data_IF_786426023219
#
_entry.id   IF_786426023219
#
_cell.length_a   1.000
_cell.length_b   1.000
_cell.length_c   1.000
_cell.angle_alpha   90.00
_cell.angle_beta   90.00
_cell.angle_gamma   90.00
#
_symmetry.space_group_name_H-M   'P 1'
#
loop_
_entity.id
_entity.type
_entity.pdbx_description
1 polymer ?
#
# COMPACT_ATOMS: atom_id res chain seq x y z
N UNK A 1 -39.55 14.25 -32.35
CA UNK A 1 -38.90 12.98 -32.19
C UNK A 1 -37.48 12.68 -32.79
N UNK A 2 -37.03 13.27 -33.86
CA UNK A 2 -35.79 13.31 -34.59
C UNK A 2 -34.60 14.09 -33.82
N UNK A 3 -35.49 15.51 -33.11
CA UNK A 3 -34.41 16.10 -32.69
C UNK A 3 -33.45 15.56 -31.36
N UNK A 4 -34.73 14.96 -30.53
CA UNK A 4 -33.54 14.64 -28.97
C UNK A 4 -33.18 13.64 -29.42
N UNK A 5 -32.91 12.75 -30.49
CA UNK A 5 -32.22 11.88 -30.36
C UNK A 5 -30.68 12.08 -31.23
N UNK A 6 -30.62 13.26 -32.29
CA UNK A 6 -29.72 14.00 -32.54
C UNK A 6 -28.76 14.41 -31.32
N UNK A 7 -29.45 15.28 -30.28
CA UNK A 7 -28.45 15.70 -29.28
C UNK A 7 -28.18 14.63 -28.40
N UNK A 8 -29.29 13.50 -27.79
CA UNK A 8 -28.51 12.07 -27.23
C UNK A 8 -27.09 11.72 -28.08
N UNK A 9 -27.32 11.99 -29.49
CA UNK A 9 -26.16 11.29 -30.03
C UNK A 9 -24.69 12.54 -30.08
N UNK A 10 -25.08 13.54 -30.01
CA UNK A 10 -23.95 14.60 -30.18
C UNK A 10 -23.47 14.61 -28.98
N UNK A 11 -24.75 14.00 -27.55
CA UNK A 11 -24.03 14.23 -26.34
C UNK A 11 -23.02 13.13 -25.69
N UNK A 12 -23.08 12.27 -26.39
CA UNK A 12 -22.91 10.61 -26.26
C UNK A 12 -21.32 10.97 -27.09
N UNK A 13 -21.32 11.69 -28.47
CA UNK A 13 -19.66 11.66 -29.18
C UNK A 13 -19.06 12.76 -27.95
N UNK A 14 -19.99 13.93 -27.41
CA UNK A 14 -18.96 14.70 -26.80
C UNK A 14 -18.49 14.15 -25.43
N UNK A 15 -19.45 13.21 -24.93
CA UNK A 15 -19.05 12.52 -23.45
C UNK A 15 -17.80 11.26 -23.64
N UNK A 16 -17.70 11.13 -25.32
CA UNK A 16 -16.49 10.34 -25.67
C UNK A 16 -15.37 11.07 -26.48
N UNK A 17 -15.60 11.96 -25.91
CA UNK A 17 -13.93 13.39 -26.62
C UNK A 17 -13.28 13.72 -25.70
N UNK A 18 -14.81 13.77 -24.10
CA UNK A 18 -14.59 14.46 -22.98
C UNK A 18 -13.84 13.08 -21.92
N UNK A 19 -13.39 11.93 -22.16
CA UNK A 19 -12.88 11.14 -21.98
C UNK A 19 -11.63 12.23 -21.75
N UNK A 20 -11.23 12.89 -20.50
CA UNK A 20 -10.03 13.16 -19.96
C UNK A 20 -9.96 12.03 -19.79
N UNK A 21 -8.58 11.61 -20.44
CA UNK A 21 -7.37 9.94 -19.88
C UNK A 21 -7.28 10.63 -18.07
N UNK A 22 -7.61 9.98 -17.03
CA UNK A 22 -7.07 9.91 -15.93
C UNK A 22 -5.68 10.53 -15.92
N UNK A 23 -4.90 11.10 -14.82
CA UNK A 23 -3.45 11.69 -15.29
C UNK A 23 -3.00 10.04 -15.67
N UNK A 24 -2.30 9.98 -16.55
CA UNK A 24 -2.00 8.91 -16.92
C UNK A 24 -0.90 7.92 -16.70
N UNK A 25 -0.79 6.89 -16.20
CA UNK A 25 0.12 5.71 -15.51
C UNK A 25 0.62 5.05 -16.99
N UNK A 26 1.93 5.19 -17.57
CA UNK A 26 2.37 4.38 -18.00
C UNK A 26 3.27 2.60 -17.36
N UNK A 27 3.30 2.05 -18.24
CA UNK A 27 4.12 0.68 -17.94
C UNK A 27 5.20 0.79 -18.03
N UNK A 28 6.52 1.00 -17.02
CA UNK A 28 7.86 0.71 -17.49
C UNK A 28 8.79 -0.08 -17.84
N UNK A 29 9.00 -0.85 -18.95
CA UNK A 29 9.07 -2.06 -19.39
C UNK A 29 10.41 -2.60 -18.68
N UNK A 30 11.59 -1.65 -18.57
CA UNK A 30 12.75 -2.02 -17.92
C UNK A 30 12.58 -2.48 -16.66
N UNK A 31 11.26 -1.62 -15.77
CA UNK A 31 11.13 -2.24 -14.36
C UNK A 31 9.91 -3.30 -14.33
N UNK A 32 9.91 -3.44 -15.51
CA UNK A 32 8.38 -4.48 -15.40
C UNK A 32 9.31 -6.00 -16.10
N UNK A 33 8.34 -7.21 -15.06
CA UNK A 33 8.73 -8.52 -15.66
C UNK A 33 7.17 -9.74 -15.36
N UNK A 34 7.26 -10.20 -16.45
CA UNK A 34 6.56 -11.00 -17.12
C UNK A 34 6.70 -12.76 -17.66
N UNK A 35 6.18 -13.07 -17.63
CA UNK A 35 6.17 -14.87 -18.12
C UNK A 35 6.00 -14.25 -19.89
N UNK A 36 6.54 -15.05 -20.96
CA UNK A 36 7.85 -16.05 -20.44
C UNK A 36 8.70 -15.44 -20.29
N UNK A 37 9.56 -16.19 -19.28
CA UNK A 37 11.13 -15.61 -18.70
C UNK A 37 11.90 -16.07 -19.85
N UNK A 38 12.22 -17.10 -21.02
CA UNK A 38 12.86 -17.49 -21.31
C UNK A 38 13.89 -16.52 -22.02
N UNK A 39 13.19 -15.66 -22.63
CA UNK A 39 14.40 -14.60 -23.29
C UNK A 39 14.86 -13.60 -22.16
N UNK A 40 14.21 -13.71 -21.34
CA UNK A 40 14.46 -12.34 -20.20
C UNK A 40 16.18 -12.47 -19.64
N UNK A 41 16.67 -13.63 -19.32
CA UNK A 41 17.38 -14.02 -18.96
C UNK A 41 18.91 -14.89 -19.69
N UNK A 42 18.25 -15.34 -21.21
CA UNK A 42 19.16 -15.49 -21.92
C UNK A 42 19.99 -14.62 -22.18
N UNK A 43 20.05 -13.18 -22.49
CA UNK A 43 20.73 -11.78 -22.95
C UNK A 43 21.53 -11.34 -22.34
N UNK A 44 23.05 -10.91 -22.11
CA UNK A 44 23.52 -10.13 -21.94
C UNK A 44 23.00 -8.72 -20.85
N UNK A 45 22.12 -8.47 -21.88
CA UNK A 45 21.52 -6.56 -21.54
C UNK A 45 19.51 -7.20 -20.61
N UNK A 46 19.76 -8.47 -20.44
CA UNK A 46 18.66 -8.24 -19.04
C UNK A 46 18.50 -7.20 -18.48
N UNK A 47 17.23 -6.50 -18.32
CA UNK A 47 17.08 -5.99 -16.98
C UNK A 47 16.90 -6.29 -15.16
N UNK A 48 16.92 -7.37 -15.42
CA UNK A 48 16.92 -8.39 -14.55
C UNK A 48 18.06 -9.30 -14.62
N UNK A 49 18.55 -9.80 -12.71
CA UNK A 49 19.69 -10.45 -12.75
C UNK A 49 19.46 -11.59 -11.42
N UNK A 50 19.55 -12.57 -11.64
CA UNK A 50 19.32 -13.15 -10.83
C UNK A 50 20.81 -13.68 -9.99
N UNK A 51 20.85 -13.61 -8.32
CA UNK A 51 21.30 -14.01 -7.44
C UNK A 51 21.34 -15.18 -6.25
N UNK A 52 22.22 -16.00 -5.69
CA UNK A 52 21.91 -16.97 -4.87
C UNK A 52 21.38 -18.64 -5.45
N UNK A 53 20.21 -19.07 -5.02
CA UNK A 53 19.54 -20.00 -4.77
C UNK A 53 18.20 -19.69 -5.58
N UNK A 54 18.24 -18.42 -6.09
CA UNK A 54 17.22 -17.96 -7.56
C UNK A 54 16.95 -18.90 -8.36
N UNK A 55 15.64 -19.59 -9.09
CA UNK A 55 15.62 -20.25 -10.16
C UNK A 55 14.63 -19.89 -10.77
N UNK A 56 14.46 -20.17 -12.40
CA UNK A 56 13.89 -19.87 -13.02
C UNK A 56 13.08 -21.38 -13.65
N UNK A 57 11.70 -20.63 -13.84
CA UNK A 57 10.46 -21.98 -14.51
C UNK A 57 9.83 -21.05 -15.65
N UNK A 58 9.05 -21.91 -16.46
CA UNK A 58 8.00 -21.10 -17.21
C UNK A 58 6.73 -20.70 -16.59
N UNK A 59 6.80 -20.99 -15.43
CA UNK A 59 5.73 -20.33 -14.62
C UNK A 59 6.41 -19.45 -13.62
N UNK A 60 7.07 -19.47 -12.94
CA UNK A 60 7.63 -18.50 -11.81
C UNK A 60 8.90 -18.29 -12.09
N UNK A 61 9.33 -17.18 -11.21
CA UNK A 61 10.54 -17.18 -10.31
C UNK A 61 10.90 -17.69 -9.37
N UNK A 62 11.38 -18.65 -9.02
CA UNK A 62 11.66 -18.88 -7.27
C UNK A 62 12.96 -18.28 -6.36
N UNK A 63 12.83 -17.75 -5.40
CA UNK A 63 13.39 -16.95 -4.97
C UNK A 63 14.68 -17.99 -3.78
N UNK A 64 13.76 -18.69 -3.35
CA UNK A 64 14.15 -19.95 -2.47
C UNK A 64 13.03 -21.11 -2.54
N UNK A 65 13.61 -22.25 -2.43
CA UNK A 65 12.62 -23.65 -2.32
C UNK A 65 12.26 -23.48 -1.09
N UNK A 66 10.84 -24.46 -0.78
CA UNK A 66 10.80 -25.50 0.51
C UNK A 66 11.88 -26.05 0.92
N UNK A 67 13.39 -25.71 1.49
CA UNK A 67 14.12 -26.59 1.80
C UNK A 67 14.71 -25.33 2.58
N UNK A 68 15.74 -25.96 3.83
CA UNK A 68 16.48 -24.88 4.68
C UNK A 68 17.50 -24.45 4.42
N UNK A 69 18.33 -23.23 4.76
CA UNK A 69 19.25 -22.76 4.13
C UNK A 69 19.27 -22.02 3.06
N UNK A 70 18.48 -21.47 2.66
CA UNK A 70 18.67 -20.87 1.02
C UNK A 70 18.30 -19.42 1.44
N UNK A 71 19.13 -18.98 0.40
CA UNK A 71 19.14 -17.89 0.36
C UNK A 71 19.19 -16.75 -1.41
N UNK A 72 18.19 -16.62 -1.99
CA UNK A 72 18.00 -15.72 -3.29
C UNK A 72 17.76 -14.38 -3.61
N UNK A 73 17.81 -13.82 -4.91
CA UNK A 73 17.17 -12.42 -4.94
C UNK A 73 17.56 -12.76 -6.44
N UNK A 74 16.46 -11.31 -6.61
CA UNK A 74 16.40 -11.00 -8.42
C UNK A 74 15.89 -9.62 -8.06
N UNK A 75 17.02 -8.86 -9.05
CA UNK A 75 17.26 -7.69 -8.63
C UNK A 75 16.88 -7.03 -10.47
N UNK A 76 16.65 -5.76 -10.51
CA UNK A 76 16.72 -5.00 -11.48
C UNK A 76 18.12 -4.53 -11.60
N UNK A 77 18.43 -4.30 -13.22
CA UNK A 77 19.69 -3.66 -13.23
C UNK A 77 19.69 -2.21 -13.68
N UNK A 78 18.82 -1.90 -14.40
CA UNK A 78 18.19 -0.03 -14.15
C UNK A 78 17.54 0.83 -13.02
N UNK A 79 18.65 1.84 -12.84
CA UNK A 79 18.06 2.49 -11.40
C UNK A 79 16.87 3.39 -11.91
N UNK A 80 15.78 3.30 -11.55
CA UNK A 80 14.73 3.86 -11.29
C UNK A 80 14.67 5.67 -11.50
N UNK A 81 14.76 6.26 -12.40
CA UNK A 81 14.79 7.99 -12.36
C UNK A 81 13.99 8.71 -12.06
N UNK A 82 12.54 8.04 -12.30
CA UNK A 82 11.40 9.11 -12.04
C UNK A 82 11.34 8.82 -10.49
N UNK A 83 10.37 10.26 -9.41
CA UNK A 83 10.48 10.29 -8.19
C UNK A 83 9.15 9.31 -7.71
N UNK A 84 8.12 9.31 -8.68
CA UNK A 84 6.51 8.87 -8.38
C UNK A 84 6.08 7.72 -9.16
N UNK A 85 5.91 6.40 -8.33
CA UNK A 85 5.53 5.37 -9.03
C UNK A 85 4.75 4.05 -8.64
N UNK A 86 4.60 3.21 -9.31
CA UNK A 86 3.50 2.33 -8.65
C UNK A 86 4.28 0.69 -9.23
N UNK A 87 4.05 -0.38 -8.49
CA UNK A 87 4.55 -1.92 -8.70
C UNK A 87 3.30 -2.49 -8.21
N UNK A 88 3.01 -3.47 -9.14
CA UNK A 88 2.24 -4.36 -9.12
C UNK A 88 2.95 -5.74 -8.88
N UNK A 89 3.22 -6.43 -8.14
CA UNK A 89 3.83 -7.64 -7.97
C UNK A 89 2.63 -8.82 -7.59
N UNK A 90 2.45 -10.02 -8.69
CA UNK A 90 2.19 -11.08 -8.42
C UNK A 90 3.26 -12.20 -7.73
N UNK A 91 2.59 -12.59 -6.72
CA UNK A 91 3.93 -13.58 -5.77
C UNK A 91 2.95 -14.93 -5.67
N UNK A 92 3.49 -15.82 -5.25
CA UNK A 92 2.99 -16.84 -4.56
C UNK A 92 4.00 -17.16 -3.03
N UNK A 93 3.08 -17.62 -1.81
CA UNK A 93 4.18 -18.16 -0.76
C UNK A 93 3.80 -19.29 -0.61
N UNK A 94 4.27 -20.45 -0.34
CA UNK A 94 3.65 -21.82 -0.58
C UNK A 94 4.75 -23.36 0.55
N UNK A 95 4.64 -24.11 0.78
CA UNK A 95 5.37 -24.95 1.33
C UNK A 95 4.36 -26.22 2.15
N UNK A 96 5.21 -27.10 2.30
CA UNK A 96 4.71 -28.12 2.95
C UNK A 96 4.55 -28.26 4.35
N UNK A 97 5.18 -27.58 5.42
CA UNK A 97 5.00 -27.04 6.06
C UNK A 97 3.32 -26.34 7.20
N UNK A 98 2.58 -27.13 7.95
CA UNK A 98 1.76 -26.98 8.10
C UNK A 98 1.52 -25.27 9.36
N UNK A 99 2.58 -25.82 10.68
CA UNK A 99 2.52 -24.80 11.85
C UNK A 99 3.88 -24.48 11.67
N UNK A 100 4.73 -24.84 10.92
CA UNK A 100 6.36 -24.71 11.11
C UNK A 100 6.27 -23.84 9.47
N UNK A 101 6.80 -22.53 9.34
CA UNK A 101 7.21 -22.38 7.94
C UNK A 101 7.83 -21.08 7.96
N UNK A 102 8.76 -20.77 7.08
CA UNK A 102 9.55 -19.14 7.08
C UNK A 102 10.80 -19.30 6.07
N UNK A 103 11.09 -17.81 6.12
CA UNK A 103 11.17 -17.03 7.22
C UNK A 103 9.91 -15.67 6.28
N UNK A 104 10.08 -15.53 4.91
CA UNK A 104 9.51 -14.90 4.44
C UNK A 104 10.13 -14.31 2.82
N UNK A 105 9.57 -13.14 2.35
CA UNK A 105 10.44 -12.10 1.20
C UNK A 105 10.49 -10.64 1.48
N UNK A 106 11.36 -10.03 0.68
CA UNK A 106 11.59 -8.63 0.88
C UNK A 106 11.23 -8.41 -0.63
N UNK A 107 10.87 -7.11 -0.78
CA UNK A 107 10.38 -5.99 -2.17
C UNK A 107 11.68 -4.83 -1.78
N UNK A 108 12.35 -4.73 -2.85
CA UNK A 108 13.59 -3.79 -2.20
C UNK A 108 13.38 -2.53 -2.82
N UNK A 109 14.00 -1.61 -2.62
CA UNK A 109 14.26 -0.23 -3.59
C UNK A 109 15.23 0.49 -2.64
N UNK A 110 16.24 -0.09 -3.14
CA UNK A 110 17.75 0.30 -3.04
C UNK A 110 18.16 0.44 -3.26
N UNK A 111 20.01 1.25 -2.70
CA UNK A 111 20.99 2.03 -3.25
C UNK A 111 21.45 1.32 -4.22
N UNK A 112 22.02 0.14 -3.33
CA UNK A 112 22.90 -0.75 -3.74
C UNK A 112 22.48 -2.48 -3.87
N UNK A 113 22.34 -2.42 -5.55
CA UNK A 113 21.43 -3.97 -5.85
C UNK A 113 22.30 -5.29 -5.58
N UNK A 114 21.95 -6.54 -5.04
CA UNK A 114 22.50 -7.81 -5.21
C UNK A 114 23.76 -8.06 -4.23
N UNK A 115 23.57 -7.29 -3.22
CA UNK A 115 24.29 -7.46 -1.77
C UNK A 115 23.58 -8.52 -1.21
N UNK A 116 24.30 -9.50 -0.60
CA UNK A 116 23.67 -10.69 0.15
C UNK A 116 24.00 -10.57 1.69
N UNK A 117 22.92 -11.10 2.38
CA UNK A 117 23.00 -11.09 3.98
C UNK A 117 21.97 -11.47 4.71
N UNK A 118 22.37 -11.24 6.16
CA UNK A 118 20.85 -11.65 7.04
C UNK A 118 19.92 -11.61 6.98
N UNK A 119 19.07 -9.95 5.90
CA UNK A 119 18.15 -9.68 6.12
C UNK A 119 17.13 -10.68 4.45
N UNK A 120 16.12 -11.68 5.11
CA UNK A 120 15.84 -12.41 4.29
C UNK A 120 16.79 -12.59 3.00
N UNK A 121 17.99 -12.42 3.01
CA UNK A 121 19.35 -13.22 2.03
C UNK A 121 19.49 -11.81 1.32
N UNK A 122 19.08 -10.28 1.88
CA UNK A 122 20.24 -9.46 1.36
C UNK A 122 20.79 -8.76 2.66
N UNK A 123 21.75 -7.81 2.22
CA UNK A 123 22.62 -6.94 3.16
C UNK A 123 21.46 -6.03 4.29
N UNK A 124 22.67 -6.24 5.56
CA UNK A 124 22.01 -5.29 6.67
C UNK A 124 22.51 -4.29 6.17
N UNK A 125 21.71 -3.06 6.94
CA UNK A 125 22.41 -1.85 6.86
C UNK A 125 22.17 -1.06 5.58
N UNK A 126 21.20 -1.40 4.67
CA UNK A 126 20.53 -1.20 3.52
C UNK A 126 20.05 0.18 3.96
N UNK A 127 20.47 1.35 2.44
CA UNK A 127 20.03 2.60 1.85
C UNK A 127 18.81 2.12 1.15
N UNK A 128 17.68 2.23 1.51
CA UNK A 128 16.16 2.41 0.86
C UNK A 128 15.24 2.04 1.38
N UNK A 129 14.15 1.49 0.63
CA UNK A 129 12.92 1.09 1.18
C UNK A 129 13.04 -0.51 1.47
N UNK A 130 12.31 -0.98 2.50
CA UNK A 130 11.85 -2.49 2.37
C UNK A 130 10.32 -2.48 2.19
N UNK A 131 9.72 -3.51 1.84
CA UNK A 131 8.74 -3.97 2.22
C UNK A 131 8.71 -5.91 2.32
N UNK A 132 8.33 -6.08 3.66
CA UNK A 132 8.82 -7.26 4.35
C UNK A 132 7.22 -8.03 3.88
N UNK A 133 6.95 -9.16 3.71
CA UNK A 133 6.23 -10.35 3.11
C UNK A 133 6.50 -11.38 4.48
N UNK A 134 6.86 -11.19 5.94
CA UNK A 134 6.96 -11.59 6.90
C UNK A 134 6.20 -12.93 6.94
N UNK A 135 6.27 -14.38 7.52
CA UNK A 135 4.90 -15.15 7.29
C UNK A 135 5.82 -15.81 9.02
N UNK A 136 6.36 -15.61 9.56
CA UNK A 136 6.88 -16.35 10.69
C UNK A 136 7.07 -15.47 11.77
N UNK A 137 6.37 -15.49 12.58
CA UNK A 137 6.65 -14.67 14.23
C UNK A 137 7.93 -15.31 15.01
N UNK A 138 9.22 -14.83 14.66
CA UNK A 138 10.06 -14.93 15.65
C UNK A 138 9.89 -14.24 17.00
N UNK A 139 9.33 -13.59 17.25
CA UNK A 139 8.98 -13.64 18.58
C UNK A 139 8.20 -14.38 19.95
N UNK A 140 8.70 -14.39 20.64
CA UNK A 140 8.21 -15.17 22.05
C UNK A 140 7.01 -14.33 22.93
N UNK A 141 7.07 -12.93 22.82
CA UNK A 141 6.29 -11.91 23.68
C UNK A 141 4.69 -12.56 23.07
N UNK A 142 4.06 -12.25 23.92
CA UNK A 142 2.02 -11.72 23.21
C UNK A 142 2.14 -10.15 21.99
N UNK A 143 2.82 -10.03 22.07
CA UNK A 143 2.55 -8.69 21.17
C UNK A 143 1.93 -9.42 19.94
N UNK A 144 0.26 -8.86 20.23
CA UNK A 144 -0.55 -9.50 18.62
C UNK A 144 -0.43 -9.01 17.21
N UNK A 145 0.31 -9.64 16.58
CA UNK A 145 0.38 -9.29 15.54
C UNK A 145 -0.17 -10.58 14.98
N UNK A 146 -0.75 -10.79 13.64
CA UNK A 146 -1.15 -11.93 13.20
C UNK A 146 -0.44 -12.13 11.93
N UNK A 147 0.30 -13.48 12.06
CA UNK A 147 0.99 -13.67 10.75
C UNK A 147 0.45 -14.44 9.56
N UNK A 148 0.57 -14.70 8.44
CA UNK A 148 1.57 -13.43 7.57
C UNK A 148 1.45 -11.90 7.85
N UNK A 149 2.38 -10.87 8.02
CA UNK A 149 2.39 -9.83 8.27
C UNK A 149 3.65 -8.87 7.13
N UNK A 150 2.74 -7.95 6.55
CA UNK A 150 3.55 -6.71 5.65
C UNK A 150 3.59 -5.75 6.80
N UNK A 151 5.19 -5.69 6.90
CA UNK A 151 5.48 -4.44 6.98
C UNK A 151 6.68 -3.58 5.98
N UNK A 152 6.25 -2.71 6.58
CA UNK A 152 7.85 -1.60 5.65
C UNK A 152 9.02 -0.70 6.67
N UNK A 153 9.94 -0.90 6.36
CA UNK A 153 11.23 -0.49 6.50
C UNK A 153 11.58 0.42 6.20
N UNK A 154 12.21 1.62 6.41
CA UNK A 154 13.37 3.01 5.78
C UNK A 154 14.37 2.73 6.07
N UNK A 155 15.37 2.78 5.82
CA UNK A 155 16.66 2.45 6.18
C UNK A 155 17.96 3.39 5.49
N UNK A 156 18.50 4.32 6.30
CA UNK A 156 19.48 5.35 5.39
C UNK A 156 21.37 4.76 5.28
N UNK A 157 21.35 3.59 6.17
CA UNK A 157 21.98 2.66 6.20
C UNK A 157 22.86 2.78 7.55
N UNK A 158 21.92 3.19 8.44
CA UNK A 158 22.45 2.99 9.98
C UNK A 158 22.01 2.54 10.90
N UNK A 159 21.04 1.75 10.66
CA UNK A 159 19.76 1.04 11.65
C UNK A 159 20.28 -0.31 11.36
N UNK A 160 20.68 -1.28 12.10
CA UNK A 160 20.74 -2.69 12.00
C UNK A 160 19.26 -3.22 12.48
N UNK A 161 18.66 -4.31 11.00
CA UNK A 161 17.58 -5.11 10.98
C UNK A 161 17.69 -5.97 12.10
N UNK A 162 17.25 -6.11 13.40
CA UNK A 162 17.27 -7.54 14.20
C UNK A 162 16.02 -8.47 13.68
N UNK A 163 16.20 -9.46 13.12
CA UNK A 163 15.69 -10.39 12.51
C UNK A 163 15.01 -11.67 13.86
N UNK A 164 15.16 -11.81 14.40
CA UNK A 164 15.11 -12.45 15.88
C UNK A 164 14.01 -11.97 16.51
N UNK A 165 13.97 -10.21 16.28
CA UNK A 165 12.69 -9.54 16.69
C UNK A 165 11.84 -9.13 15.29
N UNK A 166 11.83 -9.74 14.19
CA UNK A 166 10.89 -9.55 13.09
C UNK A 166 11.55 -7.50 12.42
N UNK A 167 12.46 -6.94 13.33
CA UNK A 167 12.08 -6.07 12.73
C UNK A 167 11.64 -5.08 13.78
N UNK A 168 11.11 -5.07 14.45
CA UNK A 168 9.78 -4.37 15.45
C UNK A 168 9.73 -3.18 15.68
N UNK A 169 11.21 -3.07 16.12
CA UNK A 169 11.80 -1.11 16.42
C UNK A 169 12.21 -0.61 15.09
N UNK A 170 11.77 -1.11 13.95
CA UNK A 170 12.27 -0.06 12.84
C UNK A 170 10.82 0.47 11.64
N UNK A 171 9.65 -0.72 12.43
CA UNK A 171 8.63 -0.68 11.74
C UNK A 171 8.11 0.55 11.55
N UNK A 172 7.60 1.04 10.06
CA UNK A 172 7.14 2.04 10.31
C UNK A 172 5.84 2.35 9.99
N UNK A 173 5.02 0.77 9.59
CA UNK A 173 3.95 0.59 9.70
C UNK A 173 3.72 -0.62 8.53
N UNK A 174 2.12 -1.38 9.18
CA UNK A 174 2.12 -2.80 8.63
C UNK A 174 0.75 -3.16 8.75
N UNK A 175 0.24 -4.24 8.04
CA UNK A 175 -0.40 -4.70 8.48
C UNK A 175 -0.95 -6.41 8.29
N UNK A 176 -1.84 -7.24 8.98
CA UNK A 176 -1.93 -8.58 8.76
C UNK A 176 -2.54 -8.68 7.55
N UNK A 177 -1.46 -10.02 6.76
CA UNK A 177 -2.26 -10.29 5.38
C UNK A 177 -1.78 -11.82 5.08
N UNK A 178 -3.58 -12.69 5.21
CA UNK A 178 -3.48 -13.80 5.29
C UNK A 178 -3.00 -14.60 3.54
N UNK A 179 -1.46 -14.05 3.32
CA UNK A 179 -1.66 -14.44 1.64
C UNK A 179 -0.41 -15.95 1.67
N UNK A 180 -0.07 -16.66 2.79
CA UNK A 180 0.64 -17.88 2.50
C UNK A 180 -0.69 -18.63 2.33
N UNK A 181 0.12 -19.99 1.16
CA UNK A 181 -0.80 -20.98 0.72
C UNK A 181 -2.17 -20.75 -0.09
N UNK A 182 -2.36 -19.60 -0.42
CA UNK A 182 -3.42 -19.50 -1.14
C UNK A 182 -3.46 -20.05 -2.61
N UNK A 183 -4.68 -20.71 -3.17
CA UNK A 183 -4.42 -21.12 -4.56
C UNK A 183 -4.99 -20.14 -5.57
N UNK A 184 -5.49 -18.89 -5.06
CA UNK A 184 -5.87 -17.18 -6.42
C UNK A 184 -4.34 -17.08 -6.39
N UNK A 185 -4.06 -16.05 -7.33
CA UNK A 185 -3.40 -15.61 -7.13
C UNK A 185 -2.92 -14.33 -5.90
N UNK A 186 -2.00 -14.28 -5.68
CA UNK A 186 -1.77 -13.18 -4.60
C UNK A 186 -0.91 -12.08 -4.91
N UNK A 187 -1.60 -10.59 -4.47
CA UNK A 187 -1.43 -9.82 -5.54
C UNK A 187 -1.06 -8.60 -4.47
N UNK A 188 0.32 -7.90 -4.49
CA UNK A 188 0.28 -6.75 -3.83
C UNK A 188 0.89 -5.26 -4.74
N UNK A 189 0.45 -4.22 -4.32
CA UNK A 189 0.65 -2.92 -4.89
C UNK A 189 1.50 -2.14 -3.99
N UNK A 190 2.62 -1.80 -4.40
CA UNK A 190 3.26 -0.75 -3.78
C UNK A 190 3.37 0.67 -4.49
N UNK A 191 2.58 1.95 -3.77
CA UNK A 191 2.73 2.95 -4.90
C UNK A 191 3.06 4.26 -3.84
N UNK A 192 4.84 4.94 -4.34
CA UNK A 192 4.87 5.78 -4.10
C UNK A 192 4.73 7.11 -5.01
N UNK A 193 3.84 7.91 -4.17
CA UNK A 193 3.13 9.25 -5.00
C UNK A 193 3.40 10.29 -4.30
N UNK A 194 3.95 11.59 -4.37
CA UNK A 194 3.97 12.63 -3.56
C UNK A 194 4.40 12.65 -2.63
N UNK A 195 5.44 12.04 -2.44
CA UNK A 195 5.80 11.31 -0.81
C UNK A 195 5.30 10.40 0.11
N UNK A 196 3.83 10.01 -0.27
CA UNK A 196 3.24 9.01 0.51
C UNK A 196 3.51 7.65 -0.14
N UNK A 197 3.59 6.65 1.11
CA UNK A 197 3.81 5.30 0.21
C UNK A 197 2.60 4.51 1.18
N UNK A 198 2.16 4.14 -0.30
CA UNK A 198 0.56 3.28 0.27
C UNK A 198 0.62 1.91 -0.35
N UNK A 199 0.66 0.67 0.52
CA UNK A 199 0.25 -0.70 0.31
C UNK A 199 -0.74 -0.98 0.29
N UNK A 200 -1.15 -2.28 -0.99
CA UNK A 200 -2.63 -2.91 -0.94
C UNK A 200 -2.40 -3.88 -1.68
N UNK A 201 -3.44 -4.97 -1.01
CA UNK A 201 -3.03 -6.19 -1.63
C UNK A 201 -4.40 -6.07 -2.28
N UNK A 202 -3.93 -7.56 -3.00
CA UNK A 202 -5.84 -8.38 -3.30
C UNK A 202 -5.12 -9.89 -3.07
N UNK A 203 -5.47 -10.54 -2.22
CA UNK A 203 -5.12 -11.79 -1.72
C UNK A 203 -6.54 -12.82 -1.73
N UNK A 204 -7.46 -12.33 -1.51
CA UNK A 204 -9.05 -13.19 -1.84
C UNK A 204 -9.10 -12.77 -3.06
N UNK A 205 -8.37 -12.51 -4.15
CA UNK A 205 -9.40 -13.05 -5.43
C UNK A 205 -10.72 -12.19 -5.98
N UNK A 206 -10.59 -10.66 -5.21
CA UNK A 206 -11.87 -10.02 -5.64
C UNK A 206 -11.83 -9.02 -6.74
N UNK A 207 -10.75 -9.09 -7.36
CA UNK A 207 -9.97 -8.37 -8.29
C UNK A 207 -10.26 -6.59 -7.97
N UNK A 208 -9.91 -6.63 -6.65
CA UNK A 208 -9.75 -5.27 -6.00
C UNK A 208 -9.22 -4.84 -4.57
N UNK A 209 -8.27 -3.86 -4.94
CA UNK A 209 -7.17 -3.42 -3.87
C UNK A 209 -7.69 -3.67 -2.64
N UNK A 210 -7.40 -3.81 -1.85
CA UNK A 210 -7.84 -3.37 -0.29
C UNK A 210 -6.48 -2.78 0.46
N UNK A 211 -6.67 -1.56 0.71
CA UNK A 211 -5.93 -0.71 1.85
C UNK A 211 -4.59 -1.83 2.62
N UNK A 212 -3.31 -1.62 2.64
CA UNK A 212 -2.95 -2.58 4.20
C UNK A 212 -2.70 -1.09 4.98
N UNK A 213 -1.64 -0.42 4.27
CA UNK A 213 -1.31 0.88 4.78
C UNK A 213 -1.28 2.20 4.11
N UNK A 214 -0.75 3.23 4.70
CA UNK A 214 -0.52 4.54 4.25
C UNK A 214 0.13 5.32 4.84
N UNK A 215 1.37 5.80 4.16
CA UNK A 215 2.19 6.55 5.28
C UNK A 215 2.78 7.52 4.39
N UNK A 216 2.33 9.03 4.94
CA UNK A 216 2.96 10.48 4.31
C UNK A 216 4.41 10.97 4.92
N UNK A 217 4.92 11.89 4.10
CA UNK A 217 5.96 12.35 4.34
C UNK A 217 7.20 11.50 4.58
N UNK A 218 7.29 10.50 3.61
CA UNK A 218 8.01 9.41 3.23
C UNK A 218 9.75 9.90 2.35
N UNK A 219 10.37 9.89 2.36
CA UNK A 219 11.84 10.93 1.36
C UNK A 219 12.55 9.58 0.87
N UNK A 220 11.79 9.10 -0.44
CA UNK A 220 13.28 8.62 -1.05
C UNK A 220 14.01 8.86 -2.31
N UNK A 221 14.98 8.85 -2.40
CA UNK A 221 15.79 8.88 -3.79
C UNK A 221 15.69 8.47 -4.74
N UNK A 222 15.70 9.17 -5.66
CA UNK A 222 15.71 8.72 -7.48
C UNK A 222 16.90 7.73 -7.61
N UNK A 223 16.88 6.86 -8.63
CA UNK A 223 18.12 6.33 -8.89
C UNK A 223 18.86 4.84 -8.36
N UNK A 224 17.20 4.53 -7.03
CA UNK A 224 17.72 3.52 -6.96
C UNK A 224 17.12 2.45 -7.67
N UNK A 225 17.38 1.21 -7.07
CA UNK A 225 17.28 0.21 -7.84
C UNK A 225 16.08 -1.48 -7.25
N UNK A 226 14.57 -1.58 -7.97
CA UNK A 226 14.06 -2.50 -7.56
C UNK A 226 14.87 -4.02 -7.09
N UNK A 227 14.28 -4.81 -6.16
CA UNK A 227 14.68 -5.90 -6.41
C UNK A 227 13.75 -6.72 -5.32
N UNK A 228 14.12 -7.94 -5.29
CA UNK A 228 13.19 -9.27 -4.35
C UNK A 228 14.45 -9.77 -3.98
N UNK A 229 14.14 -10.45 -2.51
CA UNK A 229 15.08 -11.64 -1.83
C UNK A 229 14.15 -12.22 -1.17
N UNK A 230 14.76 -13.47 -0.71
CA UNK A 230 13.86 -14.64 0.38
C UNK A 230 15.02 -15.32 0.76
N UNK A 231 14.77 -15.52 2.10
CA UNK A 231 15.71 -16.61 2.87
C UNK A 231 14.83 -17.56 3.60
N UNK A 232 15.57 -18.99 4.05
CA UNK A 232 15.18 -19.85 4.88
C UNK A 232 16.11 -20.08 5.46
N UNK A 233 15.53 -19.98 7.28
CA UNK A 233 16.46 -20.45 8.29
C UNK A 233 16.30 -22.13 8.42
N UNK A 234 16.04 -22.16 9.38
CA UNK A 234 15.34 -23.69 10.03
C UNK A 234 14.42 -24.20 9.80
N UNK A 235 13.46 -23.20 9.36
CA UNK A 235 11.68 -23.53 8.41
C UNK A 235 11.99 -22.62 7.46
N UNK A 236 11.20 -23.31 6.12
CA UNK A 236 11.12 -23.06 4.84
C UNK A 236 9.61 -22.73 4.32
N UNK A 237 10.16 -22.54 3.10
CA UNK A 237 9.12 -21.76 2.17
C UNK A 237 9.84 -21.72 0.85
N UNK A 238 8.62 -22.16 -0.31
CA UNK A 238 8.93 -21.53 -1.54
C UNK A 238 8.52 -20.46 -2.01
N UNK A 239 8.89 -19.26 -2.18
CA UNK A 239 8.89 -17.80 -2.63
C UNK A 239 9.05 -17.80 -3.96
N UNK A 240 8.02 -17.65 -4.22
CA UNK A 240 7.76 -17.33 -5.92
C UNK A 240 7.65 -16.02 -6.69
N UNK A 241 8.12 -15.55 -7.01
CA UNK A 241 7.66 -14.04 -8.45
C UNK A 241 7.22 -14.96 -9.27
N UNK A 242 5.91 -14.24 -9.88
CA UNK A 242 5.17 -14.61 -10.94
C UNK A 242 5.37 -13.29 -11.66
N UNK A 243 4.93 -11.93 -11.58
CA UNK A 243 5.09 -11.13 -12.11
C UNK A 243 5.23 -9.70 -11.55
N UNK A 244 6.09 -8.89 -12.01
CA UNK A 244 6.18 -7.34 -11.51
C UNK A 244 5.64 -6.60 -12.86
N UNK A 245 4.92 -5.54 -12.49
CA UNK A 245 4.56 -4.44 -13.26
C UNK A 245 4.71 -3.35 -12.52
N UNK A 246 5.79 -2.53 -13.19
CA UNK A 246 5.75 -0.92 -12.61
C UNK A 246 5.63 -0.08 -13.57
N UNK A 247 4.66 1.34 -13.01
CA UNK A 247 4.16 2.13 -13.96
C UNK A 247 4.71 3.60 -13.40
N UNK A 248 5.37 4.18 -13.71
CA UNK A 248 5.78 5.68 -13.91
C UNK A 248 4.45 6.63 -13.58
N UNK A 249 3.99 7.00 -12.60
CA UNK A 249 2.87 7.82 -12.34
C UNK A 249 3.28 9.30 -13.13
N UNK A 250 2.15 10.12 -13.31
CA UNK A 250 1.81 11.19 -13.59
C UNK A 250 2.63 12.42 -12.34
N UNK A 251 3.44 12.81 -12.69
CA UNK A 251 4.34 14.08 -12.07
C UNK A 251 3.60 15.79 -12.14
N UNK A 252 3.56 16.11 -11.29
CA UNK A 252 3.39 17.43 -11.39
C UNK A 252 4.47 18.63 -11.86
N UNK A 253 4.65 19.53 -12.21
CA UNK A 253 5.61 20.44 -12.90
C UNK A 253 6.66 20.81 -12.04
N UNK A 254 6.01 20.75 -10.62
CA UNK A 254 6.92 21.00 -9.15
C UNK A 254 7.81 19.85 -9.26
N UNK A 255 7.40 18.78 -9.02
CA UNK A 255 8.07 17.44 -8.75
C UNK A 255 9.20 17.02 -9.86
N UNK A 256 8.88 17.36 -11.03
CA UNK A 256 9.61 17.25 -12.12
C UNK A 256 10.81 17.70 -12.18
N UNK A 257 10.82 18.78 -11.59
CA UNK A 257 12.29 19.86 -11.26
C UNK A 257 12.85 19.63 -9.73
N UNK A 258 12.38 18.58 -9.22
CA UNK A 258 12.88 18.46 -7.88
C UNK A 258 14.34 17.43 -8.22
N UNK A 259 15.31 17.96 -7.87
CA UNK A 259 16.76 17.03 -7.42
C UNK A 259 16.61 16.08 -6.42
N UNK A 260 15.96 14.98 -6.55
CA UNK A 260 15.92 14.30 -5.38
C UNK A 260 17.14 12.58 -5.76
N UNK A 261 18.10 12.74 -6.35
CA UNK A 261 18.95 12.13 -6.42
C UNK A 261 20.21 11.54 -5.10
N UNK A 262 20.28 12.76 -4.24
CA UNK A 262 20.98 13.12 -3.08
C UNK A 262 20.26 13.59 -1.99
N UNK A 263 18.80 13.15 -1.74
CA UNK A 263 18.37 12.86 -0.49
C UNK A 263 18.44 11.77 0.53
N UNK A 264 18.51 12.11 1.86
CA UNK A 264 18.64 10.13 2.39
C UNK A 264 17.39 10.29 2.46
N UNK A 265 17.63 8.83 2.43
CA UNK A 265 16.00 8.22 2.75
C UNK A 265 15.56 8.16 4.47
N UNK A 266 14.16 8.38 4.40
CA UNK A 266 13.60 8.92 5.95
C UNK A 266 11.76 8.54 5.45
N UNK A 267 11.48 8.38 7.00
CA UNK A 267 10.63 8.24 7.40
C UNK A 267 9.93 8.99 8.74
N UNK A 268 8.94 9.96 8.93
CA UNK A 268 8.22 10.11 9.71
C UNK A 268 8.52 9.35 11.14
N UNK A 269 9.48 9.78 12.22
CA UNK A 269 10.05 9.43 13.68
C UNK A 269 8.17 8.44 13.75
N UNK A 270 8.36 7.22 13.62
CA UNK A 270 7.17 6.34 14.36
C UNK A 270 7.35 6.74 15.91
N UNK A 271 6.39 7.87 16.02
CA UNK A 271 5.60 7.27 17.23
C UNK A 271 5.04 6.12 17.15
N UNK A 272 6.29 5.35 17.70
CA UNK A 272 5.60 3.95 18.40
C UNK A 272 3.67 4.24 18.91
N UNK A 273 2.88 3.82 18.13
CA UNK A 273 1.76 3.99 18.37
C UNK A 273 1.63 2.70 19.66
N UNK A 274 1.48 3.45 20.63
CA UNK A 274 0.89 3.45 22.07
C UNK A 274 -0.74 3.55 21.64
N UNK A 275 -0.99 1.91 21.49
CA UNK A 275 -2.49 2.46 21.12
C UNK A 275 -3.27 3.35 21.73
N UNK A 276 -3.04 4.24 21.34
CA UNK A 276 -4.43 5.63 21.75
C UNK A 276 -5.87 4.63 20.95
N UNK A 277 -6.33 4.51 21.97
CA UNK A 277 -7.97 3.97 22.09
C UNK A 277 -8.69 4.97 21.37
N UNK A 278 -8.32 5.65 20.76
CA UNK A 278 -9.39 6.43 19.78
C UNK A 278 -10.89 5.79 19.50
N UNK A 279 -11.29 5.42 20.56
CA UNK A 279 -12.61 5.41 20.70
C UNK A 279 -12.96 6.82 20.05
N UNK A 280 -13.78 6.53 19.58
CA UNK A 280 -14.12 8.18 18.30
C UNK A 280 -14.61 9.04 18.99
N UNK A 281 -13.75 10.09 19.38
CA UNK A 281 -14.26 11.33 20.29
C UNK A 281 -15.63 12.07 19.19
N UNK A 282 -16.97 11.20 19.25
CA UNK A 282 -17.67 11.27 18.90
C UNK A 282 -18.34 12.09 20.09
N UNK A 283 -18.17 13.89 20.26
CA UNK A 283 -18.47 14.67 21.10
C UNK A 283 -20.15 13.67 21.92
N UNK A 284 -19.84 12.95 22.87
CA UNK A 284 -21.47 12.77 23.73
C UNK A 284 -21.47 14.14 24.35
N UNK A 285 -22.30 14.68 23.91
CA UNK A 285 -23.51 15.52 24.60
C UNK A 285 -23.85 15.01 25.41
N UNK A 286 -23.57 15.58 26.70
CA UNK A 286 -24.17 15.65 28.09
C UNK A 286 -25.64 15.02 27.86
N UNK A 287 -26.30 14.00 28.33
CA UNK A 287 -28.04 13.68 28.08
C UNK A 287 -28.68 14.97 28.51
N UNK A 288 -28.35 15.81 29.58
CA UNK A 288 -28.50 17.02 30.09
C UNK A 288 -28.69 18.15 28.74
N UNK A 289 -27.57 18.24 28.39
CA UNK A 289 -27.23 19.15 26.90
C UNK A 289 -28.36 18.96 25.81
N UNK A 290 -28.77 17.75 26.01
CA UNK A 290 -29.51 17.18 24.88
C UNK A 290 -30.98 17.47 25.34
N UNK A 291 -31.46 17.52 26.61
CA UNK A 291 -32.48 17.52 26.89
C UNK A 291 -32.85 18.96 27.25
N UNK A 292 -31.74 19.55 27.63
CA UNK A 292 -32.06 21.50 27.60
C UNK A 292 -32.42 22.04 25.89
N UNK A 293 -31.71 21.29 25.09
CA UNK A 293 -32.00 21.98 23.51
C UNK A 293 -33.45 21.39 23.28
N UNK A 294 -33.97 20.37 22.75
CA UNK A 294 -35.13 20.02 23.02
C UNK A 294 -36.17 21.00 24.00
N UNK A 295 -35.93 21.47 25.13
CA UNK A 295 -36.48 21.55 25.83
C UNK A 295 -37.18 23.58 25.26
N UNK A 296 -35.70 23.95 24.44
CA UNK A 296 -35.71 24.88 23.92
C UNK A 296 -36.65 24.96 22.34
N UNK A 297 -36.32 23.82 21.68
CA UNK A 297 -37.30 24.36 20.65
C UNK A 297 -38.60 23.81 21.01
N UNK A 298 -39.09 23.21 22.10
CA UNK A 298 -40.71 22.95 21.97
C UNK A 298 -41.02 24.54 22.59
N UNK A 299 -40.75 25.35 23.61
CA UNK A 299 -40.76 26.84 23.74
C UNK A 299 -40.63 27.81 22.89
N UNK A 300 -40.29 27.28 22.10
CA UNK A 300 -39.80 27.66 20.50
C UNK A 300 -41.55 28.02 19.43
N UNK A 301 -41.66 26.53 19.60
CA UNK A 301 -42.64 25.85 18.83
C UNK A 301 -44.13 26.54 19.49
N UNK A 302 -44.23 26.13 20.83
CA UNK A 302 -45.13 26.92 21.56
C UNK A 302 -45.65 28.71 21.49
N UNK A 303 -44.06 29.32 21.34
CA UNK A 303 -44.25 30.58 21.30
C UNK A 303 -45.05 31.25 19.62
N UNK A 304 -44.43 30.46 18.84
CA UNK A 304 -45.14 30.12 17.63
C UNK A 304 -46.55 30.16 17.46
N UNK A 305 -47.17 29.01 18.25
CA UNK A 305 -48.40 28.78 18.02
C UNK A 305 -48.93 30.04 19.03
N UNK A 306 -48.83 30.22 19.55
CA UNK A 306 -49.31 31.45 20.53
C UNK A 306 -49.49 32.77 19.65
N UNK A 307 -48.12 33.40 19.07
CA UNK A 307 -48.15 34.03 18.13
C UNK A 307 -49.59 33.75 16.67
N UNK A 308 -48.84 32.68 16.35
CA UNK A 308 -49.89 32.36 15.24
C UNK A 308 -51.68 32.68 15.88
N UNK A 309 -52.38 32.04 17.17
CA UNK A 309 -53.45 32.40 17.17
C UNK A 309 -53.72 33.39 17.84
N UNK A 310 -52.91 34.80 18.74
CA UNK A 310 -53.07 36.04 18.85
C UNK A 310 -52.99 36.74 17.75
N UNK A 311 -51.98 36.38 17.04
CA UNK A 311 -52.69 37.02 15.25
C UNK A 311 -53.53 36.95 14.60
N UNK A 312 -53.84 35.64 14.61
CA UNK A 312 -55.20 34.93 14.28
C UNK A 312 -56.82 35.89 14.78
N UNK A 313 -56.37 35.80 16.33
CA UNK A 313 -57.20 36.85 17.21
C UNK A 313 -57.44 38.57 16.96
N UNK A 314 -56.38 38.60 16.60
CA UNK A 314 -56.23 39.98 16.61
C UNK A 314 -57.45 40.97 14.84
N UNK A 315 -56.62 39.85 13.93
CA UNK A 315 -57.70 39.81 12.76
C UNK A 315 -59.20 39.56 12.68
N UNK A 316 -59.45 38.69 13.86
CA UNK A 316 -61.20 38.49 13.93
C UNK A 316 -61.54 39.99 14.63
N UNK A 317 -61.01 40.40 15.49
CA UNK A 317 -61.52 41.92 16.20
C UNK A 317 -61.23 42.79 15.18
N UNK A 318 -60.11 42.93 14.56
CA UNK A 318 -60.04 44.17 13.32
C UNK A 318 -61.26 43.95 12.02
N UNK A 319 -61.77 42.88 12.05
CA UNK A 319 -63.19 42.52 11.03
C UNK A 319 -64.24 43.20 11.81
N UNK A 320 -64.76 43.33 13.04
CA UNK A 320 -66.01 43.75 13.45
C UNK A 320 -66.15 44.88 13.47
N UNK A 321 -65.41 45.72 13.16
CA UNK A 321 -65.31 47.20 13.30
C UNK A 321 -65.04 47.43 11.64
N UNK A 322 -66.65 47.45 10.80
CA UNK A 322 -66.68 47.95 9.63
C UNK A 322 -68.39 47.34 9.57
#
# INVERSE_FOLDING_TARGET
MYFITIISFVCIIFINLTFEQGPGSFEVREHSLSRPYANVFATSHSYWQLTGNTLVTDRYIRLTSDAQSKAGGLWNTVPVSYSDWEMHVNFKVHGGGTSLFGDGFVIWYVRDPKLTGPVFGYADHFNGLAIIMDTYSNRIDNYNHIYPYISAVINNGSLHYDHDRDGADLNIAGCEAAFRGRDIDTLVAIRYQNNRLTVSTDIDGENTWKECFSIDNIQLPTYYYFGFSAATGELSDNHDIISVHTYQLDLSEQRQKEDRKNIIPSAPSAHMGQIDDDTAKTSKWSTLKIFLLVLLLIILCLSGIGAFYYMKQHRYHSSRLY
#
